data_IF_931400984084
#
_entry.id   IF_931400984084
#
_cell.length_a   1.000
_cell.length_b   1.000
_cell.length_c   1.000
_cell.angle_alpha   90.00
_cell.angle_beta   90.00
_cell.angle_gamma   90.00
#
_symmetry.space_group_name_H-M   'P 1'
#
loop_
_entity.id
_entity.type
_entity.pdbx_description
1 polymer ?
#
# COMPACT_ATOMS: atom_id res chain seq x y z
N UNK A 1 3.12 23.05 6.43
CA UNK A 1 4.33 22.32 5.77
C UNK A 1 2.38 21.59 5.66
N UNK A 2 2.20 20.77 4.06
CA UNK A 2 0.26 20.09 3.82
C UNK A 2 1.08 18.77 3.77
N UNK A 3 1.29 18.11 4.83
CA UNK A 3 1.40 16.87 5.57
C UNK A 3 0.85 15.72 4.42
N UNK A 4 1.86 15.35 3.42
CA UNK A 4 1.87 14.59 2.66
C UNK A 4 0.90 13.13 3.34
N UNK A 5 -0.30 12.59 2.35
CA UNK A 5 -0.96 11.49 3.02
C UNK A 5 0.33 10.65 3.53
N UNK A 6 0.14 9.51 4.31
CA UNK A 6 1.58 8.57 4.30
C UNK A 6 1.14 7.55 3.29
N UNK A 7 2.15 6.98 2.47
CA UNK A 7 1.92 5.76 2.21
C UNK A 7 2.69 4.72 2.96
N UNK A 8 1.43 3.50 3.03
CA UNK A 8 1.91 2.45 3.95
C UNK A 8 1.88 1.22 2.99
N UNK A 9 2.05 -0.02 3.48
CA UNK A 9 2.32 -0.64 2.91
C UNK A 9 1.99 -2.55 4.44
N UNK A 10 1.84 -3.28 4.19
CA UNK A 10 1.70 -4.84 5.20
C UNK A 10 2.58 -5.49 4.01
N UNK A 11 3.01 -5.49 2.56
CA UNK A 11 4.01 -6.42 2.49
C UNK A 11 4.97 -5.79 2.13
N UNK A 12 6.29 -6.74 2.81
CA UNK A 12 7.80 -6.22 3.08
C UNK A 12 8.49 -7.06 1.98
N UNK A 13 7.53 -8.55 1.38
CA UNK A 13 8.79 -9.41 0.73
C UNK A 13 9.12 -8.72 -0.66
N UNK A 14 10.19 -8.75 -1.00
CA UNK A 14 10.76 -7.54 -2.54
C UNK A 14 12.14 -9.42 -2.47
N UNK A 15 11.26 -9.75 -4.01
CA UNK A 15 12.22 -10.59 -4.58
C UNK A 15 13.30 -9.87 -5.45
N UNK A 16 14.86 -9.73 -5.37
CA UNK A 16 15.55 -8.77 -5.54
C UNK A 16 15.72 -9.19 -7.38
N UNK A 17 15.95 -10.26 -7.11
CA UNK A 17 16.09 -10.78 -9.17
C UNK A 17 14.50 -9.74 -10.14
N UNK A 18 13.42 -9.87 -9.47
CA UNK A 18 12.47 -9.43 -10.01
C UNK A 18 12.43 -7.88 -9.95
N UNK A 19 13.05 -7.60 -9.02
CA UNK A 19 13.41 -5.65 -8.55
C UNK A 19 14.31 -5.64 -10.15
N UNK A 20 15.69 -6.17 -9.78
CA UNK A 20 16.58 -5.50 -11.14
C UNK A 20 16.12 -6.34 -12.21
N UNK A 21 15.72 -6.89 -12.74
CA UNK A 21 15.01 -7.19 -14.16
C UNK A 21 14.26 -5.89 -14.19
N UNK A 22 13.24 -5.92 -13.56
CA UNK A 22 12.12 -4.25 -13.61
C UNK A 22 13.42 -3.10 -13.77
N UNK A 23 14.10 -2.77 -12.94
CA UNK A 23 15.08 -1.51 -13.16
C UNK A 23 15.63 -1.45 -14.65
N UNK A 24 16.18 -2.43 -14.87
CA UNK A 24 16.90 -2.85 -16.07
C UNK A 24 16.28 -2.67 -17.66
N UNK A 25 15.04 -3.15 -17.30
CA UNK A 25 13.91 -3.21 -18.61
C UNK A 25 13.17 -2.58 -18.69
N UNK A 26 12.10 -2.09 -17.36
CA UNK A 26 11.01 -1.36 -17.64
C UNK A 26 10.91 0.13 -17.62
N UNK A 27 10.36 0.81 -19.23
CA UNK A 27 10.51 2.33 -18.72
C UNK A 27 9.33 2.89 -17.87
N UNK A 28 8.15 2.27 -17.33
CA UNK A 28 7.09 2.94 -16.62
C UNK A 28 6.84 1.89 -15.46
N UNK A 29 6.91 2.49 -14.35
CA UNK A 29 6.81 1.51 -12.77
C UNK A 29 5.27 2.18 -12.48
N UNK A 30 4.64 1.06 -12.98
CA UNK A 30 3.07 1.66 -12.58
C UNK A 30 2.74 1.03 -11.04
N UNK A 31 2.38 1.60 -9.89
CA UNK A 31 2.44 1.66 -8.87
C UNK A 31 1.19 2.20 -8.27
N UNK A 32 -0.22 0.88 -7.92
CA UNK A 32 -1.34 1.42 -7.32
C UNK A 32 -1.87 1.49 -5.67
N UNK A 33 -2.23 2.76 -5.56
CA UNK A 33 -2.92 3.28 -3.80
C UNK A 33 -4.38 2.73 -3.91
N UNK A 34 -4.57 3.12 -3.02
CA UNK A 34 -5.75 3.22 -2.22
C UNK A 34 -5.39 4.44 -1.11
N UNK A 35 -6.57 5.75 -1.10
CA UNK A 35 -6.53 6.48 -0.52
C UNK A 35 -7.64 6.22 0.88
N UNK A 36 -7.52 5.81 1.94
CA UNK A 36 -8.52 5.35 3.11
C UNK A 36 -8.23 6.12 4.34
N UNK A 37 -9.12 5.93 5.29
CA UNK A 37 -9.58 6.35 6.80
C UNK A 37 -8.85 4.95 7.57
N UNK A 38 -7.81 4.67 8.02
CA UNK A 38 -7.79 3.57 9.00
C UNK A 38 -7.66 4.46 10.58
N UNK A 39 -8.79 3.80 11.53
CA UNK A 39 -8.38 4.42 12.54
C UNK A 39 -8.53 5.80 12.97
N UNK A 40 -8.94 6.36 11.73
CA UNK A 40 -9.29 7.92 12.47
C UNK A 40 -8.08 9.22 11.76
N UNK A 41 -7.06 8.05 10.57
CA UNK A 41 -6.31 8.95 9.93
C UNK A 41 -6.10 8.72 8.66
N UNK A 42 -5.80 9.45 7.86
CA UNK A 42 -5.96 8.96 6.60
C UNK A 42 -4.44 8.74 5.90
N UNK A 43 -4.80 7.32 5.43
CA UNK A 43 -3.41 6.99 4.29
C UNK A 43 -3.52 6.45 2.73
N UNK A 44 -2.67 6.58 2.29
CA UNK A 44 -2.16 5.92 1.03
C UNK A 44 -1.50 4.27 1.19
N UNK A 45 -2.59 3.69 1.05
CA UNK A 45 -2.06 2.05 1.04
C UNK A 45 -1.77 1.47 -0.68
N UNK A 46 -0.18 1.15 -0.64
CA UNK A 46 -0.02 0.50 -1.55
C UNK A 46 -0.69 -0.80 -1.75
N UNK A 47 -1.64 -1.33 -2.85
CA UNK A 47 -2.31 -2.26 -3.24
C UNK A 47 -1.19 -3.14 -4.19
N UNK A 48 -0.80 -2.63 -5.11
CA UNK A 48 0.32 -3.34 -6.31
C UNK A 48 1.23 -2.43 -6.66
N UNK A 49 2.14 -3.42 -7.47
CA UNK A 49 3.42 -2.92 -7.72
C UNK A 49 4.76 -2.99 -6.78
N UNK A 50 5.05 -3.40 -5.55
CA UNK A 50 5.82 -3.20 -4.58
C UNK A 50 7.22 -3.58 -5.47
N UNK A 51 7.62 -4.60 -6.41
CA UNK A 51 8.72 -4.47 -7.18
C UNK A 51 8.78 -3.39 -7.36
N UNK A 52 7.95 -3.00 -8.59
CA UNK A 52 7.81 -1.96 -9.34
C UNK A 52 8.25 -0.31 -8.95
N UNK A 53 8.16 -0.28 -7.46
CA UNK A 53 8.34 0.97 -6.27
C UNK A 53 9.52 0.69 -6.42
N UNK A 54 9.79 -0.40 -5.71
CA UNK A 54 11.54 -0.56 -5.38
C UNK A 54 12.54 -0.65 -6.27
N UNK A 55 12.01 -0.94 -8.02
CA UNK A 55 12.81 -0.37 -8.88
C UNK A 55 12.93 0.53 -9.57
N UNK A 56 11.42 1.43 -9.46
CA UNK A 56 11.96 2.79 -9.94
C UNK A 56 12.47 3.69 -8.61
N UNK A 57 12.56 3.01 -7.68
CA UNK A 57 13.79 3.49 -6.96
C UNK A 57 14.96 3.48 -6.74
N UNK A 58 15.13 2.03 -7.48
CA UNK A 58 16.66 1.95 -7.48
C UNK A 58 17.57 2.56 -8.79
N UNK A 59 16.73 2.60 -9.97
CA UNK A 59 16.74 3.59 -10.78
C UNK A 59 16.69 5.30 -10.71
N UNK A 60 16.42 5.82 -9.86
CA UNK A 60 16.28 7.22 -9.25
C UNK A 60 14.73 7.82 -9.86
N UNK A 61 14.10 7.36 -10.18
CA UNK A 61 12.70 7.82 -10.87
C UNK A 61 11.17 7.60 -10.23
N UNK A 62 10.54 8.68 -10.34
CA UNK A 62 8.94 8.62 -9.84
C UNK A 62 8.01 7.29 -10.33
N UNK A 63 7.66 6.51 -9.89
CA UNK A 63 6.86 5.29 -10.59
C UNK A 63 5.76 6.53 -10.88
N UNK A 64 4.30 5.63 -12.04
CA UNK A 64 3.23 6.42 -12.55
C UNK A 64 2.47 5.56 -11.34
N UNK A 65 1.91 6.87 -10.56
CA UNK A 65 0.92 6.19 -9.59
C UNK A 65 -0.73 6.31 -9.60
N UNK A 66 -1.30 5.24 -9.55
CA UNK A 66 -2.89 4.97 -10.24
C UNK A 66 -3.77 4.81 -9.02
N UNK A 67 -4.90 5.12 -8.88
CA UNK A 67 -5.09 4.21 -8.48
C UNK A 67 -5.87 2.96 -8.31
N UNK A 68 -7.06 2.58 -7.45
CA UNK A 68 -6.73 1.03 -7.19
C UNK A 68 -7.34 0.47 -8.14
N UNK A 69 -6.96 -0.98 -8.33
CA UNK A 69 -7.25 -2.08 -9.44
C UNK A 69 -8.99 -2.20 -9.81
N UNK A 70 -9.37 -2.98 -10.62
CA UNK A 70 -10.99 -2.48 -10.95
C UNK A 70 -11.62 -3.31 -10.23
N UNK A 71 -10.84 -4.57 -9.64
CA UNK A 71 -11.09 -5.77 -9.01
C UNK A 71 -10.94 -5.14 -7.62
N UNK A 72 -10.49 -4.15 -6.91
CA UNK A 72 -10.38 -3.49 -5.86
C UNK A 72 -11.64 -2.45 -5.76
N UNK A 73 -11.75 -1.79 -6.33
CA UNK A 73 -13.01 -0.79 -6.91
C UNK A 73 -14.12 -1.54 -6.97
N UNK A 74 -14.14 -2.52 -7.26
CA UNK A 74 -15.67 -3.24 -6.73
C UNK A 74 -15.75 -3.65 -5.50
N UNK A 75 -14.96 -4.61 -5.10
CA UNK A 75 -14.89 -4.69 -3.14
C UNK A 75 -14.64 -3.50 -2.96
N UNK A 76 -14.52 -2.60 -2.82
CA UNK A 76 -14.59 -1.23 -2.27
C UNK A 76 -16.05 -0.98 -2.13
N UNK A 77 -16.80 -0.92 -3.39
CA UNK A 77 -18.16 -0.46 -3.49
C UNK A 77 -18.90 -1.55 -3.04
N UNK A 78 -18.93 -2.70 -3.00
CA UNK A 78 -19.55 -3.54 -1.93
C UNK A 78 -19.33 -3.41 -0.80
N UNK A 79 -18.54 -2.81 -0.20
CA UNK A 79 -17.99 -3.43 1.79
C UNK A 79 -18.70 -2.14 2.05
N UNK A 80 -18.44 -1.02 1.18
CA UNK A 80 -18.35 0.19 1.95
C UNK A 80 -17.07 0.87 2.31
N UNK A 81 -17.14 1.80 2.90
CA UNK A 81 -15.86 2.68 3.57
C UNK A 81 -14.91 1.81 4.83
N UNK A 82 -16.12 1.70 5.64
CA UNK A 82 -16.18 0.94 7.31
C UNK A 82 -15.17 0.10 7.49
N UNK A 83 -16.13 -1.26 6.58
CA UNK A 83 -15.96 -2.77 6.43
C UNK A 83 -14.68 -2.80 5.45
N UNK A 84 -14.13 -1.96 4.46
CA UNK A 84 -13.48 -2.21 3.94
C UNK A 84 -11.98 -2.15 4.64
N UNK A 85 -11.55 -0.60 5.65
CA UNK A 85 -11.09 0.01 6.25
C UNK A 85 -11.02 -1.36 7.68
N UNK A 86 -11.84 -2.20 7.59
CA UNK A 86 -11.44 -3.03 8.71
C UNK A 86 -10.87 -4.61 8.59
N UNK A 87 -11.67 -5.06 6.60
CA UNK A 87 -10.89 -5.73 5.83
C UNK A 87 -9.28 -5.29 6.00
N UNK A 88 -9.16 -4.27 5.92
CA UNK A 88 -7.50 -4.16 5.72
C UNK A 88 -6.58 -4.33 6.78
N UNK A 89 -7.53 -3.64 7.85
CA UNK A 89 -6.23 -3.74 9.73
C UNK A 89 -5.98 -5.34 9.63
N UNK A 90 -7.49 -6.21 9.38
CA UNK A 90 -7.40 -7.21 9.86
C UNK A 90 -6.61 -8.51 8.74
N UNK A 91 -6.25 -8.16 7.93
CA UNK A 91 -5.66 -8.90 6.65
C UNK A 91 -4.30 -8.14 6.06
N UNK A 92 -3.78 -8.31 7.16
CA UNK A 92 -2.10 -8.18 6.48
C UNK A 92 -1.74 -9.33 5.77
N UNK A 93 -0.74 -9.07 4.78
CA UNK A 93 0.12 -9.95 3.59
C UNK A 93 1.30 -10.97 4.60
N UNK A 94 2.39 -10.14 4.86
CA UNK A 94 3.54 -10.69 5.36
C UNK A 94 4.42 -10.31 6.06
N UNK A 95 3.60 -8.83 7.33
CA UNK A 95 4.07 -7.89 7.93
C UNK A 95 2.94 -6.95 8.25
N UNK A 96 3.46 -6.25 9.95
CA UNK A 96 2.47 -5.02 10.21
C UNK A 96 2.80 -3.85 9.41
N UNK A 97 1.57 -3.32 9.44
CA UNK A 97 1.58 -1.70 8.50
C UNK A 97 2.91 -1.37 9.11
N UNK A 98 3.19 -0.71 7.59
CA UNK A 98 4.43 0.34 8.19
C UNK A 98 4.51 1.38 6.97
N UNK A 99 5.34 2.57 7.56
CA UNK A 99 5.47 3.97 6.65
C UNK A 99 6.90 2.89 5.13
N UNK A 100 6.27 3.44 4.32
CA UNK A 100 6.74 2.82 2.79
C UNK A 100 8.23 3.78 2.73
N UNK A 101 8.19 4.89 3.78
CA UNK A 101 9.53 6.07 3.66
C UNK A 101 10.45 5.02 4.44
N UNK A 102 9.53 5.43 5.47
CA UNK A 102 11.25 5.20 6.57
C UNK A 102 11.26 3.69 7.35
N UNK A 103 10.16 2.57 6.46
CA UNK A 103 10.23 1.22 6.88
C UNK A 103 9.75 0.93 8.61
N UNK A 104 9.03 2.26 9.30
CA UNK A 104 8.50 1.78 10.63
C UNK A 104 7.40 1.40 10.81
N UNK A 105 7.05 0.55 11.62
CA UNK A 105 5.86 0.48 12.04
C UNK A 105 4.91 1.56 12.04
N UNK A 106 3.50 1.15 12.13
CA UNK A 106 2.49 2.19 12.21
C UNK A 106 1.44 1.79 13.33
N UNK A 107 2.10 2.01 14.63
CA UNK A 107 1.41 2.06 16.14
C UNK A 107 -0.11 1.66 16.42
N UNK A 108 -0.49 3.22 15.43
CA UNK A 108 -2.04 3.18 15.39
C UNK A 108 -3.30 1.86 14.89
N UNK A 109 -2.41 1.14 13.90
CA UNK A 109 -2.85 0.16 12.86
C UNK A 109 -2.43 -1.65 13.41
N UNK A 110 -1.40 -1.67 14.77
CA UNK A 110 -1.50 -2.51 15.31
C UNK A 110 -2.86 -3.61 16.39
N UNK A 111 -2.89 -4.46 16.38
CA UNK A 111 -3.66 -5.66 16.41
C UNK A 111 -5.11 -5.54 15.81
N UNK A 112 -6.03 -6.64 15.75
CA UNK A 112 -7.00 -6.84 15.11
C UNK A 112 -8.19 -5.60 15.40
N UNK A 113 -9.44 -5.48 14.19
CA UNK A 113 -10.48 -4.37 14.73
C UNK A 113 -11.28 -5.73 14.82
N UNK A 114 -12.13 -5.66 15.84
CA UNK A 114 -13.26 -6.35 16.55
C UNK A 114 -14.33 -5.80 15.65
N UNK A 115 -15.18 -6.37 14.36
CA UNK A 115 -16.65 -5.82 14.98
C UNK A 115 -17.20 -5.86 16.12
N UNK A 116 -18.07 -5.21 16.69
CA UNK A 116 -19.21 -5.30 17.51
C UNK A 116 -20.23 -6.20 16.79
N UNK A 117 -20.35 -7.76 17.54
CA UNK A 117 -21.23 -8.70 17.45
C UNK A 117 -22.80 -8.01 17.38
#
# INVERSE_FOLDING_TARGET
MTDAIPLISCQRHLDPVKVGHKASTFQVFVVRVVQIELRGAMYRVLTDGHHNLAAARLVGVEPTWRGPSRKLQRIMNELGQARFAAMLINNLIDSDWYYVHSGQVVPELLGIERTAA
#
